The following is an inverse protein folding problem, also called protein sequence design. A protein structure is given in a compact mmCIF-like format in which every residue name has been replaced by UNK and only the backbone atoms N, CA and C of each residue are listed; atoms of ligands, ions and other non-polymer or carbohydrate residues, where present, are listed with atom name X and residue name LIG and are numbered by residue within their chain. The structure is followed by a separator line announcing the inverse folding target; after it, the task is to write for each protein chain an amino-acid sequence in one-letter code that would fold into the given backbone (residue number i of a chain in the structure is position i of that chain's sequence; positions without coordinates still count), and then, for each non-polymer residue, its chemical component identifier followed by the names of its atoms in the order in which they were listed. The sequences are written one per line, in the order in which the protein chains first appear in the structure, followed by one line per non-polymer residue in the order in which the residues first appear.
data_IF_436921385086
#
_entry.id   IF_436921385086
#
_cell.length_a   1.000
_cell.length_b   1.000
_cell.length_c   1.000
_cell.angle_alpha   90.00
_cell.angle_beta   90.00
_cell.angle_gamma   90.00
#
_symmetry.space_group_name_H-M   'P 1'
#
loop_
_entity.id
_entity.type
_entity.pdbx_description
1 polymer ?
#
# COMPACT_ATOMS: atom_id res chain seq x y z
N UNK A 1 -4.23 -16.86 2.00
CA UNK A 1 -4.82 -15.74 2.57
C UNK A 1 -5.88 -15.09 2.29
N UNK A 2 -6.39 -15.38 0.91
CA UNK A 2 -8.08 -15.10 0.22
C UNK A 2 -8.84 -16.06 1.02
N UNK A 3 -8.60 -17.17 1.15
CA UNK A 3 -9.44 -18.06 2.03
C UNK A 3 -9.66 -18.04 3.24
N UNK A 4 -9.04 -17.19 3.98
CA UNK A 4 -9.34 -16.82 5.57
C UNK A 4 -9.90 -15.51 5.54
N UNK A 5 -9.93 -15.03 4.38
CA UNK A 5 -10.60 -13.52 4.17
C UNK A 5 -12.18 -13.37 4.41
N UNK A 6 -12.90 -12.60 5.06
CA UNK A 6 -14.51 -12.42 4.85
C UNK A 6 -14.33 -11.18 4.21
N UNK A 7 -14.25 -10.75 2.83
CA UNK A 7 -14.26 -9.56 2.78
C UNK A 7 -15.68 -9.69 2.22
N UNK A 8 -16.13 -8.08 1.85
CA UNK A 8 -17.44 -7.64 1.48
C UNK A 8 -17.78 -7.47 -0.11
N UNK A 9 -18.96 -8.41 -0.90
CA UNK A 9 -19.05 -8.54 -2.22
C UNK A 9 -18.38 -7.22 -3.01
N UNK A 10 -18.46 -6.19 -2.71
CA UNK A 10 -18.12 -4.62 -2.77
C UNK A 10 -17.30 -4.55 -2.81
N UNK A 11 -15.97 -5.40 -2.27
CA UNK A 11 -14.13 -5.28 -2.73
C UNK A 11 -13.77 -5.22 -3.23
N UNK A 12 -12.53 -4.26 -3.82
CA UNK A 12 -11.84 -4.19 -5.32
C UNK A 12 -10.55 -4.34 -4.57
N UNK A 13 -10.01 -6.06 -4.46
CA UNK A 13 -8.71 -6.19 -4.44
C UNK A 13 -7.39 -5.49 -5.24
N UNK A 14 -6.45 -4.53 -4.61
CA UNK A 14 -5.25 -4.41 -5.25
C UNK A 14 -4.01 -5.09 -4.98
N UNK A 15 -3.31 -5.22 -5.84
CA UNK A 15 -2.09 -5.73 -5.46
C UNK A 15 -0.99 -5.43 -6.52
N UNK A 16 -0.01 -5.16 -5.97
CA UNK A 16 1.20 -4.55 -6.66
C UNK A 16 1.78 -6.40 -7.65
N UNK A 17 3.54 -5.97 -8.21
CA UNK A 17 3.98 -7.41 -9.19
C UNK A 17 4.02 -8.31 -7.84
N UNK A 18 4.36 -9.48 -8.19
CA UNK A 18 4.39 -10.78 -7.34
C UNK A 18 3.20 -11.52 -6.94
N UNK A 19 2.02 -10.92 -7.29
CA UNK A 19 0.68 -11.55 -6.80
C UNK A 19 -0.58 -11.84 -8.21
N UNK A 20 0.21 -11.66 -8.91
CA UNK A 20 -0.41 -12.35 -10.25
C UNK A 20 -0.62 -13.82 -10.19
N UNK A 21 -0.17 -14.92 -9.86
CA UNK A 21 -0.46 -16.03 -9.93
C UNK A 21 -1.91 -16.80 -10.11
N UNK A 22 -2.30 -17.72 -11.06
CA UNK A 22 -3.06 -18.08 -11.46
C UNK A 22 -4.12 -18.41 -10.33
N UNK A 23 -3.66 -19.33 -9.24
CA UNK A 23 -3.93 -19.83 -7.81
C UNK A 23 -4.45 -19.13 -7.29
N UNK A 24 -3.97 -17.55 -7.28
CA UNK A 24 -4.72 -16.88 -6.21
C UNK A 24 -5.90 -15.93 -6.97
N UNK A 25 -5.59 -15.67 -8.16
CA UNK A 25 -7.08 -15.36 -9.18
C UNK A 25 -7.75 -15.76 -8.87
N UNK A 26 -7.82 -17.11 -9.29
CA UNK A 26 -8.86 -18.38 -8.89
C UNK A 26 -9.80 -18.14 -7.63
N UNK A 27 -9.20 -18.52 -6.53
CA UNK A 27 -9.80 -18.32 -5.29
C UNK A 27 -10.21 -16.70 -5.51
N UNK A 28 -9.65 -15.46 -5.43
CA UNK A 28 -10.62 -14.47 -5.94
C UNK A 28 -12.06 -14.18 -6.11
N UNK A 29 -11.71 -14.92 -7.21
CA UNK A 29 -12.78 -14.67 -8.87
C UNK A 29 -13.76 -16.06 -7.91
N UNK A 30 -13.62 -16.91 -7.54
CA UNK A 30 -14.18 -17.78 -6.70
C UNK A 30 -15.11 -17.65 -5.11
N UNK A 31 -14.53 -16.55 -4.91
CA UNK A 31 -15.33 -15.60 -3.61
C UNK A 31 -16.23 -14.53 -4.39
N UNK A 32 -16.24 -14.63 -5.63
CA UNK A 32 -16.87 -13.26 -6.22
C UNK A 32 -16.27 -11.83 -6.14
N UNK A 33 -14.80 -11.61 -5.61
CA UNK A 33 -14.23 -10.16 -5.60
C UNK A 33 -13.64 -10.34 -6.28
N UNK A 34 -13.93 -8.78 -6.79
CA UNK A 34 -13.22 -8.20 -7.68
C UNK A 34 -11.39 -7.65 -7.53
N UNK A 35 -10.69 -7.03 -8.60
CA UNK A 35 -9.24 -6.97 -8.03
C UNK A 35 -8.81 -6.47 -9.53
N UNK A 36 -7.75 -5.60 -9.26
CA UNK A 36 -6.54 -5.05 -10.05
C UNK A 36 -5.25 -5.70 -9.46
N UNK A 37 -4.51 -6.16 -10.30
CA UNK A 37 -3.56 -6.60 -10.12
C UNK A 37 -2.48 -6.02 -11.07
N UNK A 38 -0.97 -5.70 -10.49
CA UNK A 38 -0.07 -5.24 -11.56
C UNK A 38 0.71 -6.62 -11.74
N UNK A 39 1.26 -6.77 -13.53
CA UNK A 39 1.72 -7.85 -13.66
C UNK A 39 2.71 -7.28 -14.89
N UNK A 40 4.36 -7.42 -13.97
CA UNK A 40 5.60 -6.81 -14.52
C UNK A 40 6.01 -7.54 -15.57
N UNK A 41 5.66 -8.22 -16.23
CA UNK A 41 5.51 -9.29 -17.69
C UNK A 41 4.46 -9.53 -18.40
N UNK A 42 4.24 -9.89 -20.04
CA UNK A 42 4.04 -10.38 -20.62
C UNK A 42 4.46 -11.48 -20.83
N UNK A 43 4.68 -12.59 -19.59
CA UNK A 43 4.79 -13.99 -19.60
C UNK A 43 4.25 -14.27 -20.77
N UNK A 44 5.20 -15.13 -21.83
CA UNK A 44 4.78 -15.80 -23.19
C UNK A 44 4.32 -16.89 -22.82
N UNK A 45 2.69 -17.29 -22.71
CA UNK A 45 2.39 -18.42 -22.64
C UNK A 45 3.33 -19.58 -23.08
N UNK A 46 3.76 -20.03 -22.25
CA UNK A 46 4.20 -21.63 -23.06
C UNK A 46 3.56 -22.64 -22.83
N UNK A 47 2.83 -23.11 -23.39
CA UNK A 47 2.67 -24.67 -23.12
C UNK A 47 3.35 -25.47 -22.87
N UNK A 48 3.00 -25.78 -21.15
CA UNK A 48 3.38 -26.77 -20.54
C UNK A 48 2.70 -27.73 -20.58
N UNK A 49 3.37 -28.87 -21.19
CA UNK A 49 2.68 -30.50 -21.58
C UNK A 49 1.85 -30.55 -20.28
N UNK A 50 0.75 -31.58 -19.97
CA UNK A 50 -0.08 -32.08 -19.37
C UNK A 50 -0.10 -31.20 -17.90
N UNK A 51 -1.52 -30.09 -18.12
CA UNK A 51 -2.08 -29.73 -16.64
C UNK A 51 -3.41 -29.72 -17.00
N UNK A 52 -4.30 -29.97 -15.98
CA UNK A 52 -5.28 -29.51 -16.28
C UNK A 52 -5.88 -28.12 -16.34
N UNK A 53 -5.85 -27.73 -17.16
CA UNK A 53 -6.55 -25.95 -17.21
C UNK A 53 -8.10 -26.04 -16.63
N UNK A 54 -7.34 -25.17 -15.74
CA UNK A 54 -8.71 -24.55 -15.39
C UNK A 54 -9.00 -23.36 -16.44
N UNK A 55 -10.15 -23.09 -16.75
CA UNK A 55 -10.71 -21.71 -17.36
C UNK A 55 -11.06 -21.17 -16.95
N UNK A 56 -10.96 -19.67 -17.05
CA UNK A 56 -10.89 -18.64 -16.11
C UNK A 56 -10.48 -17.06 -16.86
N UNK A 57 -11.14 -16.58 -17.08
CA UNK A 57 -11.59 -15.38 -17.80
C UNK A 57 -11.12 -13.99 -16.64
N UNK A 58 -10.28 -13.10 -16.81
CA UNK A 58 -9.88 -12.07 -16.55
C UNK A 58 -9.29 -11.25 -17.89
N UNK A 59 -9.68 -9.62 -17.66
CA UNK A 59 -9.23 -8.72 -18.66
C UNK A 59 -7.86 -8.12 -18.18
N UNK A 60 -7.25 -8.05 -19.41
CA UNK A 60 -5.58 -7.33 -19.06
C UNK A 60 -5.89 -5.88 -19.81
N UNK A 61 -5.27 -5.22 -19.21
CA UNK A 61 -5.14 -3.49 -19.50
C UNK A 61 -4.16 -3.08 -19.57
N UNK A 62 -3.39 -2.16 -21.03
CA UNK A 62 -1.91 -1.55 -20.69
C UNK A 62 -2.34 0.00 -20.79
N UNK A 63 -2.11 0.39 -19.83
CA UNK A 63 -2.19 1.72 -19.81
C UNK A 63 -0.70 2.86 -19.75
N UNK A 64 -0.68 4.16 -20.25
CA UNK A 64 0.74 4.73 -20.06
C UNK A 64 0.69 5.70 -18.82
N UNK A 65 1.67 5.48 -18.32
CA UNK A 65 2.53 5.81 -16.69
C UNK A 65 3.18 7.31 -17.23
N UNK A 66 4.28 7.17 -18.22
CA UNK A 66 4.77 8.34 -18.32
C UNK A 66 5.55 8.37 -20.02
N UNK A 67 5.83 9.45 -20.30
CA UNK A 67 6.01 9.18 -22.04
C UNK A 67 7.17 7.61 -22.32
N UNK A 68 7.60 7.13 -21.66
CA UNK A 68 8.41 5.87 -22.06
C UNK A 68 8.17 4.49 -21.50
N UNK A 69 6.82 5.06 -20.07
CA UNK A 69 6.04 3.87 -19.23
C UNK A 69 5.27 3.40 -19.67
N UNK A 70 4.92 2.44 -19.48
CA UNK A 70 3.80 1.67 -19.58
C UNK A 70 3.45 0.69 -18.19
N UNK A 71 1.78 0.57 -17.90
CA UNK A 71 2.04 -0.55 -16.47
C UNK A 71 0.98 -1.40 -16.85
N UNK A 72 0.94 -2.64 -17.17
CA UNK A 72 0.14 -3.77 -17.14
C UNK A 72 -0.69 -4.35 -16.07
N UNK A 73 -2.42 -4.61 -16.27
CA UNK A 73 -2.62 -4.61 -15.10
C UNK A 73 -3.71 -5.97 -15.73
N UNK A 74 -3.95 -6.80 -14.50
CA UNK A 74 -5.11 -8.18 -14.73
C UNK A 74 -6.10 -7.82 -13.66
N UNK A 75 -6.97 -8.15 -14.41
CA UNK A 75 -8.61 -7.82 -13.58
C UNK A 75 -9.77 -8.32 -14.01
N UNK A 76 -10.77 -8.36 -12.98
CA UNK A 76 -12.01 -8.70 -13.79
C UNK A 76 -12.99 -7.23 -13.41
N UNK A 77 -12.54 -6.63 -13.43
CA UNK A 77 -13.70 -5.11 -13.82
C UNK A 77 -14.21 -4.87 -14.57
N UNK A 78 -15.24 -4.33 -14.77
CA UNK A 78 -16.28 -4.20 -16.13
C UNK A 78 -15.94 -3.15 -16.83
N UNK A 79 -15.58 -3.16 -17.93
CA UNK A 79 -14.87 -1.91 -19.13
C UNK A 79 -15.37 -1.32 -19.24
N UNK A 80 -17.08 -0.99 -19.24
CA UNK A 80 -17.87 -0.08 -19.30
C UNK A 80 -17.88 0.55 -17.92
N UNK A 81 -17.80 -0.10 -16.85
CA UNK A 81 -17.51 1.07 -15.85
C UNK A 81 -16.71 1.22 -15.22
N UNK A 82 -15.45 0.40 -16.00
CA UNK A 82 -13.98 0.80 -15.50
C UNK A 82 -12.88 1.08 -17.14
N UNK A 83 -13.00 2.14 -17.12
CA UNK A 83 -12.14 2.47 -18.09
C UNK A 83 -10.47 2.48 -17.93
N UNK A 84 -9.75 2.40 -18.82
CA UNK A 84 -7.90 2.50 -18.49
C UNK A 84 -7.73 3.73 -17.75
N UNK A 85 -8.37 4.78 -17.80
CA UNK A 85 -7.91 6.07 -16.90
C UNK A 85 -8.68 5.65 -15.68
N UNK A 86 -9.59 5.06 -15.16
CA UNK A 86 -10.26 4.50 -14.11
C UNK A 86 -9.44 3.50 -13.42
N UNK A 87 -8.78 2.50 -13.98
CA UNK A 87 -7.89 1.89 -13.72
C UNK A 87 -7.10 2.66 -13.20
N UNK A 88 -6.28 3.15 -14.47
CA UNK A 88 -4.78 4.71 -13.43
C UNK A 88 -5.08 4.78 -12.68
N UNK A 89 -6.29 5.46 -12.30
CA UNK A 89 -6.79 6.29 -11.17
C UNK A 89 -6.47 5.39 -10.05
N UNK A 90 -7.27 4.48 -10.21
CA UNK A 90 -7.47 3.17 -8.83
C UNK A 90 -6.72 3.17 -8.47
N UNK A 91 -5.33 2.69 -9.54
CA UNK A 91 -4.00 1.78 -8.66
C UNK A 91 -3.43 2.77 -8.36
N UNK A 92 -3.47 4.16 -8.60
CA UNK A 92 -2.73 5.69 -8.01
C UNK A 92 -2.68 5.34 -6.49
N UNK A 93 -4.12 5.42 -6.51
CA UNK A 93 -4.82 5.12 -4.65
C UNK A 93 -4.31 3.84 -4.12
N UNK A 94 -3.34 3.04 -4.39
CA UNK A 94 -2.87 1.78 -4.06
C UNK A 94 -1.00 2.78 -2.99
N UNK A 95 -0.74 3.89 -3.75
CA UNK A 95 0.47 4.59 -2.97
C UNK A 95 0.26 4.84 -1.79
N UNK A 96 -1.38 5.00 -1.12
CA UNK A 96 -1.71 5.44 -0.11
C UNK A 96 -1.08 4.57 1.20
N UNK A 97 -1.23 3.43 0.67
CA UNK A 97 -0.53 2.35 1.75
C UNK A 97 1.05 2.18 2.12
N UNK A 98 1.18 2.32 1.16
CA UNK A 98 3.15 2.65 1.06
C UNK A 98 3.53 3.92 2.30
N UNK A 99 2.51 5.19 1.66
CA UNK A 99 2.43 6.17 2.96
C UNK A 99 2.93 5.73 4.50
N UNK A 100 1.49 5.12 4.49
CA UNK A 100 1.12 4.94 5.50
C UNK A 100 2.23 3.62 6.53
N UNK A 101 2.73 2.93 5.83
CA UNK A 101 3.87 1.74 5.91
C UNK A 101 5.03 2.61 6.85
N UNK A 102 5.20 4.12 5.52
CA UNK A 102 6.28 4.64 5.52
C UNK A 102 5.85 5.03 7.53
N UNK A 103 4.70 5.39 7.35
CA UNK A 103 4.42 6.76 9.09
C UNK A 103 4.42 5.57 9.54
N UNK A 104 3.93 4.12 10.04
CA UNK A 104 4.42 3.45 11.14
C UNK A 104 5.86 3.26 11.38
N UNK A 105 6.50 2.83 10.24
CA UNK A 105 7.82 2.68 10.41
C UNK A 105 8.47 3.68 11.04
N UNK A 106 8.57 5.32 10.77
CA UNK A 106 9.28 6.41 11.08
C UNK A 106 8.59 7.03 11.84
N UNK A 107 7.40 7.52 11.61
CA UNK A 107 7.00 8.55 12.76
C UNK A 107 6.46 7.65 14.19
N UNK A 108 6.33 6.40 13.99
CA UNK A 108 5.82 6.10 15.20
C UNK A 108 6.69 4.89 15.65
N UNK A 109 7.66 4.31 14.98
CA UNK A 109 8.84 4.00 15.02
C UNK A 109 8.58 2.32 15.14
N UNK A 110 8.29 2.03 14.10
CA UNK A 110 7.78 0.26 13.86
C UNK A 110 8.83 -0.52 13.51
N UNK A 111 10.21 0.05 13.61
CA UNK A 111 11.12 -0.12 13.37
C UNK A 111 12.36 -0.46 14.43
N UNK A 112 11.49 -0.11 15.64
CA UNK A 112 12.07 -0.38 16.80
C UNK A 112 11.48 -0.47 17.63
N UNK A 113 11.94 -1.78 18.73
CA UNK A 113 10.90 -2.55 19.31
C UNK A 113 11.64 -2.69 20.97
N UNK A 114 10.78 -2.38 22.25
CA UNK A 114 11.57 -2.49 23.67
C UNK A 114 11.19 -3.71 23.52
N UNK A 115 10.78 -4.52 23.34
CA UNK A 115 9.89 -6.10 23.93
C UNK A 115 11.40 -7.14 23.18
N UNK A 116 11.62 -8.01 23.78
CA UNK A 116 12.79 -8.97 23.65
C UNK A 116 12.48 -10.24 23.14
N UNK A 117 10.90 -10.72 23.45
CA UNK A 117 10.09 -11.64 23.69
C UNK A 117 8.93 -11.51 22.20
N UNK A 118 8.30 -12.14 21.68
CA UNK A 118 7.93 -12.21 19.84
C UNK A 118 6.25 -11.95 20.39
N UNK A 119 5.80 -12.22 21.39
CA UNK A 119 4.40 -11.87 22.52
C UNK A 119 4.37 -10.50 22.96
N UNK A 120 5.28 -10.14 23.44
CA UNK A 120 5.66 -8.57 23.59
C UNK A 120 5.52 -7.60 22.33
N UNK A 121 6.59 -8.18 21.19
CA UNK A 121 6.54 -7.43 20.01
C UNK A 121 5.13 -7.41 19.25
N UNK A 122 4.50 -8.34 19.14
CA UNK A 122 3.17 -8.40 18.89
C UNK A 122 2.47 -7.48 19.36
N UNK A 123 2.06 -7.60 20.80
CA UNK A 123 1.28 -6.20 21.53
C UNK A 123 1.77 -4.99 20.88
N UNK A 124 3.14 -4.48 20.78
CA UNK A 124 3.75 -3.11 20.67
C UNK A 124 3.61 -3.08 19.04
N UNK A 125 3.26 -3.94 18.20
CA UNK A 125 2.73 -3.75 16.71
C UNK A 125 1.65 -3.28 16.87
N UNK A 126 0.84 -4.07 17.53
CA UNK A 126 -0.55 -3.92 17.79
C UNK A 126 -1.32 -2.13 18.39
N UNK A 127 0.29 -2.13 19.44
CA UNK A 127 -0.02 -0.30 19.85
C UNK A 127 0.24 0.53 19.11
N UNK A 128 0.87 0.74 18.71
CA UNK A 128 1.46 1.55 17.42
C UNK A 128 0.50 1.82 16.07
N UNK A 129 -0.55 0.87 15.70
CA UNK A 129 -1.14 0.35 14.80
C UNK A 129 -2.74 1.15 15.77
N UNK A 130 -2.90 1.09 16.67
CA UNK A 130 -3.83 1.48 17.36
C UNK A 130 -3.68 2.95 17.45
N UNK A 131 -2.84 3.27 17.61
CA UNK A 131 -1.95 5.16 17.57
C UNK A 131 -2.24 5.18 16.09
N UNK A 132 -2.04 4.57 15.19
CA UNK A 132 -1.77 5.09 13.69
C UNK A 132 -3.43 5.61 13.59
N UNK A 133 -4.37 4.56 13.33
CA UNK A 133 -6.03 4.73 13.56
C UNK A 133 -6.31 5.45 14.13
N UNK A 134 -5.99 5.68 15.49
CA UNK A 134 -6.63 6.53 16.07
C UNK A 134 -6.36 8.59 15.66
N UNK A 135 -4.64 8.43 15.02
CA UNK A 135 -4.35 9.54 14.54
C UNK A 135 -5.35 10.06 13.02
N UNK A 136 -5.56 8.84 12.33
CA UNK A 136 -6.01 9.42 11.25
C UNK A 136 -7.44 9.49 11.34
N UNK A 137 -8.37 8.95 12.72
CA UNK A 137 -9.39 9.33 12.85
C UNK A 137 -9.63 11.00 13.31
N UNK A 138 -8.58 11.54 14.00
CA UNK A 138 -8.63 12.74 14.88
C UNK A 138 -8.45 13.61 13.64
N UNK A 139 -7.12 13.07 12.46
CA UNK A 139 -7.02 14.12 11.51
C UNK A 139 -8.36 14.74 10.47
N UNK A 140 -8.79 13.20 10.32
CA UNK A 140 -10.23 13.46 9.44
C UNK A 140 -10.79 13.96 9.86
N UNK A 141 -11.16 14.48 11.56
CA UNK A 141 -12.36 15.36 11.78
C UNK A 141 -11.85 16.64 11.93
N UNK A 142 -10.50 17.11 11.76
CA UNK A 142 -10.14 18.04 11.74
C UNK A 142 -10.17 19.06 10.60
N UNK A 143 -10.82 19.93 10.52
CA UNK A 143 -11.06 21.02 9.32
C UNK A 143 -10.56 21.74 9.09
N UNK A 144 -9.81 21.90 7.61
CA UNK A 144 -8.47 22.65 7.37
C UNK A 144 -9.40 23.77 6.43
N UNK A 145 -8.96 24.97 7.07
CA UNK A 145 -9.02 25.89 6.77
C UNK A 145 -8.13 26.06 4.95
N UNK A 146 -8.78 25.67 4.14
CA UNK A 146 -8.56 26.50 2.67
C UNK A 146 -7.67 28.23 2.52
N UNK A 147 -6.64 27.91 2.23
CA UNK A 147 -6.09 29.38 1.98
C UNK A 147 -6.31 29.80 0.54
N UNK A 148 -6.53 31.11 -0.27
CA UNK A 148 -6.69 31.41 -1.41
C UNK A 148 -5.23 30.97 -2.16
N UNK A 149 -5.40 30.20 -2.39
CA UNK A 149 -3.94 29.95 -2.95
C UNK A 149 -3.81 28.77 -4.42
N UNK A 150 -2.43 28.40 -4.75
CA UNK A 150 -2.82 27.54 -6.00
C UNK A 150 -3.43 25.76 -5.24
N UNK A 151 -2.87 26.12 -4.28
CA UNK A 151 -2.17 24.22 -3.94
C UNK A 151 -3.74 24.36 -2.73
N UNK A 152 -4.51 23.01 -2.44
CA UNK A 152 -5.49 22.61 -1.22
C UNK A 152 -4.13 21.75 -0.29
N UNK A 153 -4.64 22.43 0.89
CA UNK A 153 -4.08 22.00 2.02
C UNK A 153 -4.62 20.95 2.72
N UNK A 154 -3.88 19.93 3.11
CA UNK A 154 -4.05 18.78 4.41
C UNK A 154 -2.75 19.16 5.63
N UNK A 155 -3.33 18.02 6.42
CA UNK A 155 -2.49 17.69 7.52
C UNK A 155 -1.37 17.27 7.17
N UNK A 156 -0.54 18.02 8.80
CA UNK A 156 1.04 17.45 8.59
C UNK A 156 0.72 16.21 9.50
N UNK A 157 0.35 15.24 8.92
CA UNK A 157 0.19 13.97 9.29
C UNK A 157 1.77 13.00 10.58
N UNK A 158 2.24 13.35 10.02
CA UNK A 158 3.65 13.68 10.77
C UNK A 158 3.73 13.96 11.58
N UNK A 159 3.73 15.29 12.05
CA UNK A 159 3.60 16.32 13.14
C UNK A 159 2.34 16.09 14.08
N UNK A 160 1.43 16.08 13.17
CA UNK A 160 -0.18 14.61 13.93
C UNK A 160 0.54 13.73 15.19
N UNK A 161 1.32 12.80 14.57
CA UNK A 161 1.72 12.04 15.25
C UNK A 161 2.73 12.05 16.33
N UNK A 162 3.39 13.35 16.13
CA UNK A 162 4.56 13.55 17.89
C UNK A 162 3.50 15.04 18.15
N UNK A 163 2.63 15.20 18.13
CA UNK A 163 1.59 15.83 18.90
C UNK A 163 1.13 14.90 19.65
N UNK A 164 0.49 13.70 19.14
CA UNK A 164 -0.36 12.55 19.93
C UNK A 164 0.40 12.25 20.61
N UNK A 165 1.93 11.80 20.82
CA UNK A 165 2.62 11.04 21.33
C UNK A 165 3.02 12.02 22.44
N UNK A 166 3.08 13.69 22.21
CA UNK A 166 3.20 14.11 23.28
C UNK A 166 1.73 14.31 24.06
N UNK A 167 0.97 14.13 23.60
CA UNK A 167 -0.46 14.20 24.17
C UNK A 167 -0.64 13.19 25.67
N UNK A 168 -0.12 11.84 24.65
CA UNK A 168 -0.47 10.05 25.60
C UNK A 168 0.66 10.13 26.60
N UNK A 169 1.74 11.33 26.30
CA UNK A 169 3.00 11.24 27.52
C UNK A 169 2.78 12.62 28.62
N UNK A 170 2.08 13.44 28.67
CA UNK A 170 1.83 14.45 29.25
C UNK A 170 0.80 14.82 29.67
N UNK A 171 0.33 14.56 31.07
CA UNK A 171 -1.09 14.75 31.81
C UNK A 171 -2.19 16.46 31.02
N UNK A 172 -1.04 17.33 30.82
CA UNK A 172 -1.19 18.68 30.91
C UNK A 172 -1.86 19.00 29.50
N UNK A 173 -1.72 18.36 28.87
CA UNK A 173 -1.85 18.45 27.19
C UNK A 173 -3.54 17.78 27.12
N UNK A 174 -4.72 18.86 27.23
CA UNK A 174 -5.94 18.58 26.54
C UNK A 174 -6.65 18.52 25.20
N UNK A 175 -7.25 17.26 25.32
CA UNK A 175 -8.02 17.47 23.64
C UNK A 175 -8.27 18.20 22.74
N UNK A 176 -8.80 19.64 23.10
CA UNK A 176 -9.12 20.62 22.61
C UNK A 176 -7.59 21.12 22.06
N UNK A 177 -6.72 21.32 22.77
CA UNK A 177 -5.67 22.06 22.59
C UNK A 177 -4.69 21.35 21.42
N UNK A 178 -4.99 19.65 21.14
CA UNK A 178 -4.27 18.73 20.30
C UNK A 178 -4.80 19.05 18.62
N UNK A 179 -6.16 19.36 18.52
CA UNK A 179 -6.98 19.65 17.44
C UNK A 179 -6.74 21.27 16.66
N UNK A 180 -5.97 22.13 17.93
CA UNK A 180 -6.11 24.04 17.28
C UNK A 180 -4.55 23.31 16.93
N UNK A 181 -3.70 22.45 17.49
CA UNK A 181 -1.85 22.39 17.41
C UNK A 181 -2.06 21.82 15.85
N UNK A 182 -3.04 20.94 15.38
CA UNK A 182 -2.87 20.11 14.63
C UNK A 182 -3.28 20.91 13.33
N UNK A 183 -4.28 21.65 13.65
CA UNK A 183 -5.03 22.56 12.39
C UNK A 183 -4.18 23.79 12.07
N UNK A 184 -3.07 24.21 13.10
CA UNK A 184 -2.27 25.36 12.54
C UNK A 184 -0.72 24.29 11.89
N UNK A 185 -0.98 22.91 11.85
CA UNK A 185 0.31 22.43 10.98
C UNK A 185 -0.25 21.71 9.95
N UNK A 186 -0.47 22.34 8.47
CA UNK A 186 -0.85 22.09 7.43
C UNK A 186 0.56 22.14 6.37
N UNK A 187 0.13 20.98 5.26
CA UNK A 187 0.87 21.18 4.19
C UNK A 187 0.06 21.39 2.87
N UNK A 188 0.86 21.83 1.89
CA UNK A 188 -0.07 22.36 0.48
C UNK A 188 0.21 20.36 -0.41
N UNK A 189 -1.05 20.28 -0.70
CA UNK A 189 -0.89 18.44 -1.72
C UNK A 189 -0.19 19.29 -3.18
N UNK A 190 0.16 18.31 -3.59
CA UNK A 190 0.92 18.90 -4.85
C UNK A 190 0.88 17.54 -5.82
N UNK A 191 0.12 17.16 -6.51
CA UNK A 191 -0.33 16.32 -7.06
C UNK A 191 0.87 16.01 -8.37
N UNK A 192 1.16 16.96 -8.97
CA UNK A 192 2.59 16.87 -10.17
C UNK A 192 3.53 16.32 -9.85
N UNK A 193 3.88 16.18 -8.25
CA UNK A 193 5.44 15.28 -8.03
C UNK A 193 5.68 14.49 -8.13
N UNK A 194 6.78 14.21 -9.40
CA UNK A 194 7.37 13.13 -9.69
C UNK A 194 8.78 13.30 -8.76
N UNK A 195 8.78 12.36 -8.11
CA UNK A 195 10.21 12.09 -7.38
C UNK A 195 10.67 10.71 -8.23
N UNK A 196 11.94 10.96 -9.24
CA UNK A 196 12.60 10.35 -10.08
C UNK A 196 13.20 8.90 -9.01
N UNK A 197 12.58 8.17 -10.02
CA UNK A 197 12.73 6.43 -8.87
C UNK A 197 14.80 6.20 -9.15
N UNK A 198 15.13 6.23 -7.86
CA UNK A 198 16.36 6.03 -7.60
C UNK A 198 16.62 4.32 -7.52
N UNK A 199 16.94 4.05 -9.03
CA UNK A 199 16.92 2.55 -9.10
C UNK A 199 18.57 2.19 -8.83
N UNK A 200 18.44 1.23 -7.71
CA UNK A 200 19.72 0.89 -6.72
C UNK A 200 19.84 -0.52 -8.13
N UNK A 201 21.04 -0.44 -8.24
CA UNK A 201 21.55 -1.82 -9.01
C UNK A 201 21.84 -2.16 -8.07
N UNK A 202 20.95 -4.04 -7.85
CA UNK A 202 21.66 -5.01 -7.18
C UNK A 202 23.21 -5.20 -8.08
N UNK A 203 24.34 -5.14 -6.71
CA UNK A 203 25.71 -5.63 -7.30
C UNK A 203 25.15 -6.72 -7.32
N UNK A 204 25.51 -7.95 -8.51
CA UNK A 204 25.80 -8.76 -8.30
C UNK A 204 26.92 -9.43 -7.63
N UNK A 205 25.69 -10.53 -6.56
CA UNK A 205 26.52 -10.82 -5.10
C UNK A 205 27.59 -12.32 -6.21
N UNK A 206 28.85 -12.03 -6.84
CA UNK A 206 29.70 -13.13 -7.32
C UNK A 206 30.15 -13.76 -5.64
N UNK A 207 29.46 -14.87 -5.40
CA UNK A 207 30.16 -16.08 -4.84
C UNK A 207 30.45 -16.56 -5.54
N UNK A 208 31.52 -16.43 -6.31
CA UNK A 208 31.94 -17.94 -6.47
C UNK A 208 32.62 -18.63 -5.07
N UNK A 209 32.34 -20.25 -5.24
CA UNK A 209 32.83 -20.77 -4.09
C UNK A 209 32.22 -21.17 -3.44
N UNK A 210 30.69 -21.70 -3.24
CA UNK A 210 30.49 -22.99 -2.60
C UNK A 210 30.24 -24.18 -3.50
N UNK A 211 31.21 -25.27 -3.61
CA UNK A 211 30.71 -26.53 -3.76
C UNK A 211 30.46 -27.53 -2.61
N UNK A 212 29.40 -28.02 -3.04
CA UNK A 212 28.43 -28.50 -1.93
C UNK A 212 28.22 -29.89 -2.54
N UNK A 213 28.98 -30.83 -2.17
CA UNK A 213 29.17 -32.38 -2.83
C UNK A 213 27.89 -33.22 -1.39
N UNK A 214 26.95 -33.42 -2.09
CA UNK A 214 25.81 -34.28 -1.53
C UNK A 214 26.18 -35.89 -2.01
N UNK A 215 26.71 -36.70 -1.32
CA UNK A 215 26.57 -37.96 -1.63
C UNK A 215 24.85 -38.80 -1.75
N UNK A 216 24.26 -39.83 -2.69
CA UNK A 216 23.33 -40.56 -2.48
C UNK A 216 23.28 -41.48 -1.60
#
# INVERSE_FOLDING_TARGET
MVDRSNLDKNTIIMADRGYESYNVLAHIQEKGWKYIIIKMFIVNLQESKQKKFYPMWFRVVRFKITDDTYETVITNLDADAFSSEELKKLYHMRWGIETSFRELKYALGLISFHAKKVEYIIQEVFARLVMYNLCEMITLHVVVQQKPTKNEYQVNFTVAIHIYKKFFRDENVHPPEVEVLIRKNILPVREDRKNPRRIKFKKAGFNQDKRLEVYF
#
